data_IF_937385729682
#
_entry.id   IF_937385729682
#
_cell.length_a   1.000
_cell.length_b   1.000
_cell.length_c   1.000
_cell.angle_alpha   90.00
_cell.angle_beta   90.00
_cell.angle_gamma   90.00
#
_symmetry.space_group_name_H-M   'P 1'
#
loop_
_entity.id
_entity.type
_entity.pdbx_description
1 polymer ?
#
# COMPACT_ATOMS: atom_id res chain seq x y z
N UNK A 1 32.23 15.87 24.94
CA UNK A 1 32.36 14.84 24.15
C UNK A 1 33.87 15.38 23.82
N UNK A 2 35.06 14.53 24.20
CA UNK A 2 36.44 15.30 24.25
C UNK A 2 37.19 15.13 23.30
N UNK A 3 36.51 14.45 22.34
CA UNK A 3 36.98 13.25 21.05
C UNK A 3 36.55 13.34 19.79
N UNK A 4 35.48 13.76 19.88
CA UNK A 4 34.63 14.28 18.48
C UNK A 4 35.07 15.08 17.11
N UNK A 5 35.95 16.12 17.66
CA UNK A 5 36.74 17.25 16.90
C UNK A 5 37.75 16.45 15.94
N UNK A 6 38.31 15.94 16.63
CA UNK A 6 39.64 14.65 16.19
C UNK A 6 39.05 14.37 15.23
N UNK A 7 37.91 13.14 15.60
CA UNK A 7 37.25 12.38 14.37
C UNK A 7 36.80 13.06 13.17
N UNK A 8 36.08 13.89 13.49
CA UNK A 8 35.92 14.95 12.31
C UNK A 8 36.83 15.49 11.43
N UNK A 9 37.83 15.73 11.89
CA UNK A 9 39.14 16.68 11.20
C UNK A 9 40.34 15.44 10.67
N UNK A 10 40.21 14.25 10.78
CA UNK A 10 40.64 12.86 10.42
C UNK A 10 39.58 12.35 9.15
N UNK A 11 38.81 12.28 9.46
CA UNK A 11 37.59 11.81 8.41
C UNK A 11 37.68 13.10 7.36
N UNK A 12 37.72 14.63 7.23
CA UNK A 12 38.07 15.24 5.97
C UNK A 12 39.46 15.22 5.38
N UNK A 13 40.54 14.93 6.29
CA UNK A 13 41.92 14.66 5.96
C UNK A 13 42.17 13.72 4.65
N UNK A 14 41.11 12.63 4.36
CA UNK A 14 41.21 11.74 3.45
C UNK A 14 39.54 11.67 3.07
N UNK A 15 39.45 12.92 1.87
CA UNK A 15 37.89 13.11 1.72
C UNK A 15 37.46 11.79 0.78
N UNK A 16 38.56 11.37 -0.53
CA UNK A 16 38.00 10.37 -1.31
C UNK A 16 37.69 9.31 -0.22
N UNK A 17 38.24 8.53 0.29
CA UNK A 17 37.96 7.10 1.15
C UNK A 17 37.12 7.39 1.91
N UNK A 18 37.05 8.30 2.94
CA UNK A 18 35.42 8.85 3.28
C UNK A 18 34.26 8.67 2.87
N UNK A 19 34.47 9.12 1.49
CA UNK A 19 33.35 9.27 0.84
C UNK A 19 32.88 8.20 -0.15
N UNK A 20 34.09 7.19 -0.12
CA UNK A 20 33.50 6.24 -1.17
C UNK A 20 32.94 4.97 0.01
N UNK A 21 33.12 4.91 1.55
CA UNK A 21 32.80 4.29 2.58
C UNK A 21 31.66 4.63 2.64
N UNK A 22 30.72 6.41 2.88
CA UNK A 22 30.07 6.60 3.22
C UNK A 22 28.60 5.95 2.08
N UNK A 23 29.10 5.92 0.91
CA UNK A 23 28.48 6.28 -0.21
C UNK A 23 27.98 4.45 -0.43
N UNK A 24 29.17 3.63 -0.01
CA UNK A 24 29.13 2.26 0.29
C UNK A 24 27.97 1.70 0.62
N UNK A 25 28.67 2.27 2.22
CA UNK A 25 27.18 1.89 3.30
C UNK A 25 25.83 3.10 3.17
N UNK A 26 25.51 3.86 2.27
CA UNK A 26 24.52 4.63 1.81
C UNK A 26 23.61 3.58 1.15
N UNK A 27 24.13 3.18 -0.42
CA UNK A 27 23.55 2.22 -1.08
C UNK A 27 23.39 0.99 -0.33
N UNK A 28 23.75 0.48 0.16
CA UNK A 28 23.61 -0.66 0.65
C UNK A 28 22.48 -0.96 1.66
N UNK A 29 22.47 0.50 2.56
CA UNK A 29 21.15 0.84 3.74
C UNK A 29 19.65 1.21 2.61
N UNK A 30 19.69 1.94 1.53
CA UNK A 30 19.15 2.09 0.42
C UNK A 30 18.58 1.28 0.07
N UNK A 31 19.29 -0.09 -0.48
CA UNK A 31 18.69 -1.06 -1.15
C UNK A 31 17.43 -1.92 0.08
N UNK A 32 18.39 -2.34 1.02
CA UNK A 32 17.39 -2.82 2.02
C UNK A 32 16.16 -2.06 2.36
N UNK A 33 16.07 -0.78 2.46
CA UNK A 33 15.33 0.03 3.02
C UNK A 33 14.12 -0.24 1.91
N UNK A 34 14.68 -0.15 0.36
CA UNK A 34 14.12 -0.07 -0.19
C UNK A 34 13.51 -1.60 -0.92
N UNK A 35 14.21 -2.76 -0.66
CA UNK A 35 13.74 -4.30 -0.29
C UNK A 35 12.57 -4.54 0.26
N UNK A 36 12.98 -3.77 1.92
CA UNK A 36 11.79 -3.64 2.82
C UNK A 36 10.03 -2.80 2.69
N UNK A 37 10.32 -1.65 1.96
CA UNK A 37 8.71 -1.36 1.45
C UNK A 37 8.28 -1.39 0.95
N UNK A 38 8.38 -1.88 -0.43
CA UNK A 38 7.98 -2.48 -1.62
C UNK A 38 6.64 -3.81 -1.28
N UNK A 39 7.17 -4.26 -0.66
CA UNK A 39 5.86 -5.17 -0.40
C UNK A 39 4.85 -4.69 0.74
N UNK A 40 5.34 -3.56 1.48
CA UNK A 40 4.66 -3.32 2.52
C UNK A 40 3.37 -1.76 1.77
N UNK A 41 4.02 -1.58 0.91
CA UNK A 41 3.40 -0.29 0.03
C UNK A 41 2.17 -1.18 -0.93
N UNK A 42 3.19 -2.45 -1.98
CA UNK A 42 2.54 -2.98 -2.49
C UNK A 42 0.86 -3.47 -1.69
N UNK A 43 1.04 -4.50 -0.66
CA UNK A 43 0.14 -4.90 0.35
C UNK A 43 -0.62 -3.72 0.96
N UNK A 44 -0.48 -2.75 0.96
CA UNK A 44 -1.25 -1.31 1.30
C UNK A 44 -2.18 -0.65 0.10
N UNK A 45 -1.71 -0.91 -1.05
CA UNK A 45 -2.29 -0.25 -2.02
C UNK A 45 -3.48 -1.40 -2.53
N UNK A 46 -2.77 -2.62 -2.74
CA UNK A 46 -4.04 -3.98 -2.63
C UNK A 46 -4.87 -4.07 -1.17
N UNK A 47 -4.08 -4.26 -0.14
CA UNK A 47 -5.56 -4.03 0.81
C UNK A 47 -6.30 -2.32 0.58
N UNK A 48 -5.81 -1.49 -0.11
CA UNK A 48 -6.77 -0.01 -0.08
C UNK A 48 -8.36 -0.57 -1.33
N UNK A 49 -7.64 -1.39 -2.59
CA UNK A 49 -8.28 -1.33 -3.43
C UNK A 49 -9.27 -2.84 -3.74
N UNK A 50 -8.90 -4.12 -2.29
CA UNK A 50 -9.46 -4.79 -1.97
C UNK A 50 -10.28 -4.76 -1.37
N UNK A 51 -10.17 -3.90 0.11
CA UNK A 51 -10.88 -3.39 0.74
C UNK A 51 -12.15 -2.37 0.57
N UNK A 52 -12.80 -3.02 -0.47
CA UNK A 52 -14.46 -2.23 -0.79
C UNK A 52 -14.70 -3.25 -0.05
N UNK A 53 -15.23 -2.96 0.96
CA UNK A 53 -16.54 -3.48 1.98
C UNK A 53 -17.90 -3.84 0.92
N UNK A 54 -17.65 -4.20 -0.08
CA UNK A 54 -18.78 -4.42 -1.20
C UNK A 54 -18.91 -5.69 -1.30
N UNK A 55 -19.88 -6.07 -1.90
CA UNK A 55 -20.54 -7.32 -1.77
C UNK A 55 -21.27 -6.97 -3.05
N UNK A 56 -20.35 -7.78 -4.64
CA UNK A 56 -21.15 -7.77 -5.57
C UNK A 56 -22.33 -9.33 -5.41
N UNK A 57 -23.74 -8.85 -5.67
CA UNK A 57 -24.81 -10.27 -5.90
C UNK A 57 -25.15 -9.76 -7.55
N UNK A 58 -25.42 -11.36 -7.58
CA UNK A 58 -25.38 -11.95 -9.36
C UNK A 58 -26.86 -12.48 -9.32
N UNK A 59 -27.55 -12.19 -10.38
CA UNK A 59 -28.66 -13.03 -10.51
C UNK A 59 -27.82 -14.35 -11.18
N UNK A 60 -28.54 -15.64 -10.38
CA UNK A 60 -28.38 -17.27 -10.70
C UNK A 60 -28.57 -17.27 -12.45
N UNK A 61 -29.42 -16.73 -13.08
CA UNK A 61 -29.89 -16.93 -14.40
C UNK A 61 -28.17 -16.28 -15.31
N UNK A 62 -27.73 -15.69 -14.72
CA UNK A 62 -26.16 -14.86 -15.39
C UNK A 62 -25.93 -13.64 -14.83
N UNK A 63 -24.97 -13.08 -16.16
CA UNK A 63 -24.19 -12.18 -15.32
C UNK A 63 -24.69 -10.69 -15.66
N UNK A 64 -25.54 -11.04 -17.24
CA UNK A 64 -26.17 -9.77 -17.99
C UNK A 64 -27.42 -9.36 -17.50
N UNK A 65 -27.91 -10.15 -16.58
CA UNK A 65 -29.51 -9.55 -15.69
C UNK A 65 -29.47 -9.18 -14.36
N UNK A 66 -30.08 -7.94 -14.80
CA UNK A 66 -30.41 -6.73 -14.06
C UNK A 66 -30.95 -7.41 -12.40
N UNK A 67 -31.09 -6.78 -11.84
CA UNK A 67 -31.92 -7.39 -10.35
C UNK A 67 -33.13 -6.44 -10.43
N UNK A 68 -34.04 -7.55 -9.48
CA UNK A 68 -35.24 -6.46 -9.69
C UNK A 68 -35.58 -5.65 -8.48
N UNK A 69 -35.52 -3.99 -8.45
CA UNK A 69 -35.75 -3.13 -7.85
C UNK A 69 -36.01 -3.30 -5.87
N UNK A 70 -36.95 -4.12 -6.22
CA UNK A 70 -38.13 -4.78 -4.91
C UNK A 70 -36.54 -5.33 -3.95
N UNK A 71 -35.62 -5.91 -4.35
CA UNK A 71 -34.78 -6.35 -3.53
C UNK A 71 -33.85 -5.46 -2.79
N UNK A 72 -33.72 -4.45 -3.64
CA UNK A 72 -32.71 -3.18 -2.76
C UNK A 72 -33.32 -2.52 -1.34
N UNK A 73 -34.52 -2.65 -1.13
CA UNK A 73 -35.17 -2.64 0.67
C UNK A 73 -34.92 -3.97 1.39
N UNK A 74 -35.00 -5.18 0.99
CA UNK A 74 -34.55 -6.12 1.57
C UNK A 74 -33.02 -6.43 1.46
N UNK A 75 -32.56 -6.16 1.09
CA UNK A 75 -30.72 -5.66 0.91
C UNK A 75 -30.56 -4.59 2.18
N UNK A 76 -31.02 -3.63 2.07
CA UNK A 76 -30.54 -2.28 3.22
C UNK A 76 -31.05 -2.85 4.37
N UNK A 77 -31.93 -3.83 4.53
CA UNK A 77 -32.40 -4.03 6.04
C UNK A 77 -31.97 -5.09 6.10
N UNK A 78 -30.39 -5.44 5.67
CA UNK A 78 -29.83 -6.49 6.12
C UNK A 78 -28.84 -5.71 7.03
N UNK A 79 -28.42 -6.93 8.57
CA UNK A 79 -27.42 -6.16 9.45
C UNK A 79 -26.48 -5.86 9.16
N UNK A 80 -25.36 -4.97 9.21
CA UNK A 80 -24.40 -3.96 8.47
C UNK A 80 -24.47 -3.62 7.50
N UNK A 81 -25.29 -3.78 6.80
CA UNK A 81 -25.02 -3.16 5.35
C UNK A 81 -25.68 -1.67 5.49
N UNK A 82 -24.44 -1.12 5.19
CA UNK A 82 -24.44 0.67 4.64
C UNK A 82 -24.84 1.09 3.89
N UNK A 83 -24.69 0.76 2.52
CA UNK A 83 -25.67 0.81 0.86
C UNK A 83 -25.83 0.27 0.39
N UNK A 84 -26.50 0.46 -0.56
CA UNK A 84 -27.03 -0.51 -1.87
C UNK A 84 -27.13 0.25 -3.01
N UNK A 85 -26.63 0.10 -3.64
CA UNK A 85 -26.35 0.67 -5.10
C UNK A 85 -26.91 -0.54 -6.36
N UNK A 86 -27.54 -0.08 -7.20
CA UNK A 86 -28.19 -0.87 -8.62
C UNK A 86 -26.58 -0.54 -9.06
N UNK A 87 -25.86 -1.23 -9.81
CA UNK A 87 -25.01 -1.11 -10.53
C UNK A 87 -24.89 -2.55 -10.74
N UNK A 88 -24.45 -2.11 -12.57
CA UNK A 88 -24.43 -3.87 -13.25
C UNK A 88 -23.07 -3.35 -13.91
N UNK A 89 -22.12 -4.07 -13.67
CA UNK A 89 -20.78 -4.13 -13.68
C UNK A 89 -20.26 -3.37 -14.57
N UNK A 90 -19.35 -2.51 -14.88
CA UNK A 90 -18.10 -2.11 -16.10
C UNK A 90 -16.59 -1.90 -14.97
N UNK A 91 -15.90 -2.41 -15.24
CA UNK A 91 -14.68 -2.39 -14.71
C UNK A 91 -14.55 -1.97 -12.36
#
# INVERSE_FOLDING_TARGET
MKWLGLILKNLGRNRRRSILTVLSLTVSLFIFCALASVPVVANQILADSASSLRIACHNKAGLAYELPQAYKQTIAATEHVVAVVAESWFG
#
